data_IF_445270005665
#
_entry.id   IF_445270005665
#
_cell.length_a   1.000
_cell.length_b   1.000
_cell.length_c   1.000
_cell.angle_alpha   90.00
_cell.angle_beta   90.00
_cell.angle_gamma   90.00
#
_symmetry.space_group_name_H-M   'P 1'
#
loop_
_entity.id
_entity.type
_entity.pdbx_description
1 polymer ?
#
# COMPACT_ATOMS: atom_id res chain seq x y z
N UNK A 1 -7.76 -20.77 -14.16
CA UNK A 1 -7.22 -20.76 -12.79
C UNK A 1 -7.02 -19.15 -11.87
N UNK A 2 -7.27 -19.56 -10.95
CA UNK A 2 -7.03 -18.32 -9.89
C UNK A 2 -5.73 -18.28 -9.89
N UNK A 3 -4.91 -16.84 -10.04
CA UNK A 3 -3.68 -16.32 -9.87
C UNK A 3 -3.03 -16.66 -8.85
N UNK A 4 -3.63 -16.95 -7.74
CA UNK A 4 -2.82 -17.32 -6.40
C UNK A 4 -2.70 -18.77 -6.73
N UNK A 5 -3.33 -19.59 -7.37
CA UNK A 5 -3.23 -21.52 -7.63
C UNK A 5 -1.94 -21.37 -8.27
N UNK A 6 -1.82 -19.95 -9.55
CA UNK A 6 -0.50 -20.45 -10.40
C UNK A 6 0.34 -19.90 -9.52
N UNK A 7 0.69 -18.82 -8.79
CA UNK A 7 1.44 -18.28 -8.17
C UNK A 7 2.28 -19.53 -7.31
N UNK A 8 1.00 -20.07 -6.34
CA UNK A 8 1.43 -20.94 -6.04
C UNK A 8 2.21 -22.23 -6.16
N UNK A 9 1.66 -22.57 -7.73
CA UNK A 9 2.14 -23.99 -8.49
C UNK A 9 3.33 -23.33 -9.22
N UNK A 10 3.81 -22.13 -9.50
CA UNK A 10 5.48 -22.08 -9.66
C UNK A 10 6.20 -21.99 -8.93
N UNK A 11 5.98 -21.44 -7.34
CA UNK A 11 6.88 -21.92 -6.79
C UNK A 11 7.20 -22.57 -5.90
N UNK A 12 6.21 -23.59 -5.99
CA UNK A 12 6.40 -24.97 -5.39
C UNK A 12 7.81 -25.56 -5.06
N UNK A 13 7.85 -25.45 -6.78
CA UNK A 13 9.15 -26.36 -7.05
C UNK A 13 10.43 -25.40 -6.47
N UNK A 14 10.11 -24.60 -6.43
CA UNK A 14 11.04 -23.40 -6.00
C UNK A 14 11.15 -23.45 -3.80
N UNK A 15 10.65 -24.31 -3.50
CA UNK A 15 11.11 -25.26 -2.53
C UNK A 15 12.09 -26.33 -1.81
N UNK A 16 12.21 -26.86 -3.31
CA UNK A 16 12.85 -27.94 -3.18
C UNK A 16 12.23 -29.34 -2.03
N UNK A 17 10.68 -28.92 -2.00
CA UNK A 17 10.61 -30.30 -1.36
C UNK A 17 9.26 -31.18 -1.78
N UNK A 18 9.35 -32.09 -1.85
CA UNK A 18 8.36 -33.03 -3.10
C UNK A 18 6.60 -32.51 -2.63
N UNK A 19 6.27 -32.65 -3.82
CA UNK A 19 4.47 -32.56 -3.50
C UNK A 19 3.79 -33.46 -2.18
N UNK A 20 4.26 -34.50 -1.88
CA UNK A 20 3.88 -35.33 -0.98
C UNK A 20 4.19 -35.11 0.14
N UNK A 21 5.63 -34.42 0.39
CA UNK A 21 5.83 -34.25 1.83
C UNK A 21 4.91 -32.63 2.29
N UNK A 22 5.14 -31.56 1.13
CA UNK A 22 4.04 -30.56 1.19
C UNK A 22 2.54 -30.86 1.81
N UNK A 23 1.83 -31.81 0.96
CA UNK A 23 0.86 -32.57 1.34
C UNK A 23 1.02 -32.97 3.05
N UNK A 24 1.80 -33.53 2.95
CA UNK A 24 1.81 -33.74 4.72
C UNK A 24 1.90 -32.63 5.44
N UNK A 25 2.55 -31.83 5.14
CA UNK A 25 2.79 -30.43 6.35
C UNK A 25 1.74 -29.46 6.07
N UNK A 26 1.09 -29.27 4.99
CA UNK A 26 -0.43 -28.63 5.24
C UNK A 26 -1.35 -29.64 5.37
N UNK A 27 -1.17 -30.45 5.91
CA UNK A 27 -2.36 -31.57 6.34
C UNK A 27 -3.36 -31.95 5.55
N UNK A 28 -3.12 -32.26 4.14
CA UNK A 28 -3.71 -32.83 3.34
C UNK A 28 -3.31 -33.95 2.56
N UNK A 29 -4.44 -34.99 2.04
CA UNK A 29 -3.82 -35.75 0.80
C UNK A 29 -3.12 -35.31 -0.39
N UNK A 30 -2.20 -36.29 -1.19
CA UNK A 30 -1.55 -35.49 -2.23
C UNK A 30 -2.94 -35.10 -3.28
N UNK A 31 -3.69 -36.14 -3.57
CA UNK A 31 -4.97 -35.68 -4.37
C UNK A 31 -5.60 -34.24 -3.99
N UNK A 32 -5.97 -33.95 -2.86
CA UNK A 32 -6.19 -32.72 -3.04
C UNK A 32 -5.42 -31.65 -3.20
N UNK A 33 -3.95 -31.88 -2.86
CA UNK A 33 -3.25 -31.06 -3.61
C UNK A 33 -2.93 -30.65 -5.05
N UNK A 34 -3.04 -32.06 -5.66
CA UNK A 34 -3.26 -31.70 -7.13
C UNK A 34 -4.30 -31.18 -7.74
N UNK A 35 -5.32 -31.54 -6.86
CA UNK A 35 -6.65 -30.83 -7.31
C UNK A 35 -6.97 -29.37 -7.34
N UNK A 36 -5.93 -29.26 -6.10
CA UNK A 36 -6.64 -27.32 -5.75
C UNK A 36 -5.39 -26.63 -6.90
N UNK A 37 -3.95 -26.95 -7.22
CA UNK A 37 -3.20 -26.82 -8.34
C UNK A 37 -3.45 -26.70 -9.25
N UNK A 38 -4.79 -27.56 -9.69
CA UNK A 38 -4.99 -27.77 -11.42
C UNK A 38 -6.26 -26.55 -11.00
N UNK A 39 -6.64 -25.86 -10.06
CA UNK A 39 -8.25 -25.28 -10.14
C UNK A 39 -9.02 -26.08 -10.06
N UNK A 40 -9.61 -27.19 -9.89
CA UNK A 40 -10.55 -28.27 -9.79
C UNK A 40 -11.21 -27.90 -8.38
N UNK A 41 -10.82 -27.81 -7.32
CA UNK A 41 -11.02 -27.81 -5.71
C UNK A 41 -10.81 -26.72 -4.86
N UNK A 42 -10.91 -26.41 -3.72
CA UNK A 42 -10.36 -25.54 -2.85
C UNK A 42 -9.61 -25.88 -1.70
N UNK A 43 -9.30 -25.25 -0.64
CA UNK A 43 -8.31 -25.59 0.72
C UNK A 43 -9.03 -25.01 1.62
N UNK A 44 -9.22 -25.54 2.62
CA UNK A 44 -9.76 -25.13 3.84
C UNK A 44 -8.49 -24.24 4.32
N UNK A 45 -9.20 -22.85 4.44
CA UNK A 45 -7.96 -21.65 5.42
C UNK A 45 -7.40 -22.28 5.81
N UNK A 46 -6.90 -22.95 6.91
CA UNK A 46 -6.10 -23.26 7.59
C UNK A 46 -4.73 -23.86 6.78
N UNK A 47 -4.68 -25.14 6.13
CA UNK A 47 -4.35 -26.01 4.56
C UNK A 47 -3.71 -24.84 3.70
N UNK A 48 -4.71 -23.54 3.44
CA UNK A 48 -4.34 -23.26 2.41
C UNK A 48 -3.48 -21.71 3.15
N UNK A 49 -3.56 -21.37 4.35
CA UNK A 49 -2.42 -20.33 5.16
C UNK A 49 -1.10 -21.19 5.37
N UNK A 50 -0.64 -22.53 5.92
CA UNK A 50 0.34 -23.30 5.48
C UNK A 50 1.12 -23.36 4.27
N UNK A 51 -0.09 -23.21 3.28
CA UNK A 51 0.94 -22.96 2.04
C UNK A 51 1.37 -22.28 1.59
N UNK A 52 0.47 -21.25 1.31
CA UNK A 52 0.74 -19.91 1.46
C UNK A 52 2.04 -19.35 2.18
N UNK A 53 2.26 -19.87 3.73
CA UNK A 53 3.53 -19.72 4.04
C UNK A 53 4.82 -20.73 3.91
N UNK A 54 4.60 -22.23 3.66
CA UNK A 54 5.44 -22.89 2.75
C UNK A 54 6.19 -22.05 1.58
N UNK A 55 5.60 -21.92 0.53
CA UNK A 55 5.84 -21.15 -0.70
C UNK A 55 6.23 -20.09 -0.41
N UNK A 56 6.70 -19.48 0.44
CA UNK A 56 7.30 -17.72 1.47
C UNK A 56 6.57 -16.96 0.57
N UNK A 57 5.11 -16.81 0.94
CA UNK A 57 4.11 -15.65 0.31
C UNK A 57 3.87 -15.09 2.06
N UNK A 58 4.19 -14.00 2.16
CA UNK A 58 4.22 -13.41 3.93
C UNK A 58 3.16 -12.29 3.44
N UNK A 59 1.71 -12.97 3.99
CA UNK A 59 0.48 -12.15 3.69
C UNK A 59 1.04 -10.94 5.51
N UNK A 60 1.78 -11.00 6.51
CA UNK A 60 2.03 -10.85 7.48
C UNK A 60 2.01 -8.93 7.19
N UNK A 61 3.05 -9.18 6.01
CA UNK A 61 3.44 -7.43 5.34
C UNK A 61 2.42 -6.55 5.78
N UNK A 62 0.87 -6.59 4.69
CA UNK A 62 0.14 -6.20 4.81
C UNK A 62 -0.72 -5.48 6.10
N UNK A 63 -0.63 -6.69 6.93
CA UNK A 63 -1.06 -6.78 8.25
C UNK A 63 -0.82 -5.44 9.26
N UNK A 64 0.67 -5.41 8.65
CA UNK A 64 2.02 -4.95 10.06
C UNK A 64 2.11 -3.34 9.04
N UNK A 65 2.19 -3.15 8.02
CA UNK A 65 2.01 -1.91 7.03
C UNK A 65 0.91 -1.69 7.71
N UNK A 66 -0.59 -1.54 7.28
CA UNK A 66 -1.56 -0.76 8.39
C UNK A 66 -1.35 -0.43 9.50
N UNK A 67 -1.34 -1.54 10.61
CA UNK A 67 -1.32 -1.44 11.42
C UNK A 67 0.02 -0.31 12.04
N UNK A 68 0.93 -0.11 11.31
CA UNK A 68 2.04 0.65 11.60
C UNK A 68 1.71 2.09 11.44
N UNK A 69 0.84 2.39 10.24
CA UNK A 69 0.61 3.54 9.59
C UNK A 69 -0.72 4.04 10.70
N UNK A 70 -1.19 3.40 11.39
CA UNK A 70 -2.46 3.66 12.36
C UNK A 70 -1.42 4.19 13.30
N UNK A 71 -0.09 3.57 14.12
CA UNK A 71 0.37 4.27 15.32
C UNK A 71 0.98 5.36 14.90
N UNK A 72 1.55 5.61 13.18
CA UNK A 72 2.13 6.86 13.20
C UNK A 72 0.95 7.75 13.05
N UNK A 73 -0.25 7.69 12.62
CA UNK A 73 -1.25 8.51 12.38
C UNK A 73 -1.85 9.11 14.07
N UNK A 74 -1.37 7.93 14.80
CA UNK A 74 -2.01 8.51 16.38
C UNK A 74 -0.66 9.55 17.12
N UNK A 75 0.31 9.35 16.51
CA UNK A 75 1.21 9.68 17.12
C UNK A 75 1.66 11.08 16.46
N UNK A 76 1.48 11.75 15.03
CA UNK A 76 1.24 12.51 14.57
C UNK A 76 0.28 13.54 14.56
N UNK A 77 -1.28 12.84 15.70
CA UNK A 77 -2.38 13.59 15.58
C UNK A 77 -2.16 15.22 15.81
N UNK A 78 -1.12 16.19 16.43
CA UNK A 78 -0.88 17.33 16.25
C UNK A 78 -0.31 17.87 15.20
N UNK A 79 0.15 17.19 14.30
CA UNK A 79 0.78 17.48 12.64
C UNK A 79 -0.26 18.17 12.11
N UNK A 80 -0.55 19.14 11.40
CA UNK A 80 -1.34 19.57 10.01
C UNK A 80 -0.75 18.94 9.01
N UNK A 81 -2.03 18.30 8.21
CA UNK A 81 -2.46 17.23 6.81
C UNK A 81 -1.09 17.71 5.76
N UNK A 82 -0.97 19.00 5.98
CA UNK A 82 -0.03 19.98 5.06
C UNK A 82 1.27 19.63 5.63
N UNK A 83 1.64 19.45 6.88
CA UNK A 83 2.98 19.34 6.96
C UNK A 83 3.36 17.58 6.90
N UNK A 84 2.48 16.87 7.39
CA UNK A 84 2.65 15.25 6.90
C UNK A 84 3.13 15.27 5.65
N UNK A 85 2.10 16.08 4.85
CA UNK A 85 2.69 15.89 3.23
C UNK A 85 4.19 16.01 3.04
N UNK A 86 4.47 17.25 3.48
CA UNK A 86 5.82 17.63 3.24
C UNK A 86 6.89 17.19 4.02
N UNK A 87 6.80 16.16 5.00
CA UNK A 87 7.15 15.50 6.34
C UNK A 87 8.48 14.46 5.34
N UNK A 88 9.43 14.63 5.56
CA UNK A 88 10.79 13.74 5.47
C UNK A 88 10.37 11.88 5.84
N UNK A 89 11.24 11.60 5.55
CA UNK A 89 11.24 9.67 5.85
C UNK A 89 11.78 9.71 7.59
N UNK A 90 12.49 10.80 7.77
CA UNK A 90 13.43 11.02 8.65
C UNK A 90 12.41 11.39 9.72
N UNK A 91 12.07 12.77 9.14
CA UNK A 91 11.02 13.52 10.43
C UNK A 91 10.13 12.50 10.98
N UNK A 92 9.65 11.87 9.87
CA UNK A 92 8.15 10.69 10.25
C UNK A 92 8.76 10.10 11.72
N UNK A 93 10.53 9.20 11.32
CA UNK A 93 10.47 8.40 12.43
C UNK A 93 11.10 9.32 13.42
N UNK A 94 11.46 10.34 13.68
CA UNK A 94 12.08 11.41 14.64
C UNK A 94 10.83 11.45 15.67
N UNK A 95 9.40 12.30 14.51
CA UNK A 95 8.28 12.46 15.62
C UNK A 95 7.48 11.33 15.91
N UNK A 96 7.67 10.01 15.80
CA UNK A 96 7.04 9.25 15.90
C UNK A 96 7.96 8.08 16.91
N UNK A 97 9.00 7.94 16.55
CA UNK A 97 9.51 7.00 17.34
C UNK A 97 9.73 5.42 16.67
N UNK A 98 8.73 5.64 15.41
CA UNK A 98 8.64 4.47 14.68
C UNK A 98 10.20 4.15 13.69
N UNK A 99 10.64 3.35 14.55
CA UNK A 99 11.81 2.91 13.97
C UNK A 99 12.09 2.16 12.40
N UNK A 100 10.71 1.70 11.93
CA UNK A 100 10.69 0.40 11.03
C UNK A 100 10.32 1.82 9.72
N UNK A 101 9.87 2.84 9.77
CA UNK A 101 9.17 3.11 9.04
C UNK A 101 10.71 3.57 7.69
N UNK A 102 11.94 3.45 7.93
CA UNK A 102 12.90 3.79 7.85
C UNK A 102 13.12 2.54 6.68
N UNK A 103 12.40 1.39 6.98
CA UNK A 103 12.27 0.54 5.60
C UNK A 103 11.51 0.19 4.07
N UNK A 104 10.60 1.42 4.58
CA UNK A 104 9.93 1.98 2.92
C UNK A 104 10.61 2.68 2.00
N UNK A 105 10.93 2.74 1.02
CA UNK A 105 11.72 2.63 -0.25
C UNK A 105 11.40 4.29 -1.02
N UNK A 106 12.20 5.06 -0.89
CA UNK A 106 11.77 6.33 -1.76
C UNK A 106 12.25 6.70 -2.96
N UNK A 107 11.07 6.52 -3.89
CA UNK A 107 11.19 6.64 -5.16
C UNK A 107 10.92 7.80 -5.99
N UNK A 108 11.38 8.60 -6.82
CA UNK A 108 11.13 10.34 -7.36
C UNK A 108 9.52 9.35 -8.27
N UNK A 109 9.24 10.52 -8.64
CA UNK A 109 7.69 10.55 -9.39
C UNK A 109 7.53 9.50 -10.67
N UNK A 110 9.13 9.47 -11.06
CA UNK A 110 9.25 8.67 -12.74
C UNK A 110 9.16 7.42 -12.21
N UNK A 111 10.13 6.95 -11.31
CA UNK A 111 10.07 5.88 -10.63
C UNK A 111 8.70 5.10 -10.24
N UNK A 112 8.15 6.02 -9.61
CA UNK A 112 6.76 5.15 -9.28
C UNK A 112 5.98 4.87 -10.36
N UNK A 113 5.78 5.92 -10.97
CA UNK A 113 4.95 5.40 -12.18
C UNK A 113 5.62 4.29 -13.26
N UNK A 114 6.60 4.07 -13.31
CA UNK A 114 7.05 2.75 -13.68
C UNK A 114 7.39 1.70 -12.96
N UNK A 115 7.01 1.94 -11.64
CA UNK A 115 6.94 0.67 -10.02
C UNK A 115 5.36 -0.02 -10.24
N UNK A 116 4.76 1.22 -10.89
CA UNK A 116 3.02 0.79 -11.03
C UNK A 116 3.11 0.21 -12.27
N UNK A 117 3.66 0.74 -12.87
CA UNK A 117 3.42 -0.17 -14.74
C UNK A 117 3.62 -1.17 -15.24
N UNK A 118 5.12 -1.34 -14.08
CA UNK A 118 5.73 -2.97 -14.24
C UNK A 118 5.09 -4.19 -13.16
N UNK A 119 4.68 -3.64 -12.22
CA UNK A 119 4.85 -4.60 -10.73
C UNK A 119 5.32 -5.03 -10.49
N UNK A 120 6.65 -5.06 -10.65
CA UNK A 120 7.98 -5.98 -10.50
C UNK A 120 7.91 -5.70 -9.06
N UNK A 121 7.75 -4.41 -8.42
CA UNK A 121 7.93 -3.76 -7.11
C UNK A 121 6.24 -3.62 -6.17
N UNK A 122 6.23 -4.01 -5.14
CA UNK A 122 4.98 -3.67 -4.26
C UNK A 122 5.08 -2.25 -4.36
N UNK A 123 4.41 -1.06 -5.01
CA UNK A 123 3.94 0.03 -4.65
C UNK A 123 3.92 0.15 -3.05
N UNK A 124 3.10 -0.62 -2.81
CA UNK A 124 2.52 -0.69 -0.89
C UNK A 124 3.79 -0.68 0.17
N UNK A 125 5.23 -0.76 -0.83
CA UNK A 125 6.23 -1.07 0.21
C UNK A 125 7.47 0.52 -0.17
N UNK A 126 6.44 1.67 -0.50
CA UNK A 126 6.77 2.99 -0.45
C UNK A 126 6.60 3.90 0.31
N UNK A 127 7.38 4.58 0.62
CA UNK A 127 7.34 5.49 1.80
C UNK A 127 6.36 6.34 1.10
N UNK A 128 5.63 6.97 0.06
CA UNK A 128 5.21 7.60 -0.38
C UNK A 128 3.85 7.28 -0.32
N UNK A 129 3.09 5.66 -0.64
CA UNK A 129 2.27 5.25 -0.31
C UNK A 129 2.15 5.21 1.10
N UNK A 130 2.98 4.51 2.01
CA UNK A 130 2.88 4.83 3.11
C UNK A 130 2.31 6.05 4.23
N UNK A 131 3.00 7.64 3.37
CA UNK A 131 2.40 8.52 4.32
C UNK A 131 0.80 8.53 3.66
N UNK A 132 0.63 8.60 2.74
CA UNK A 132 -1.10 8.19 2.06
C UNK A 132 -1.67 7.81 2.93
N UNK A 133 -1.57 6.76 3.54
CA UNK A 133 -2.09 5.75 4.26
C UNK A 133 -2.05 6.65 6.23
N UNK A 134 -0.86 7.24 6.52
CA UNK A 134 -0.80 7.87 7.60
C UNK A 134 -2.09 9.00 7.74
N UNK A 135 -1.84 10.01 6.18
CA UNK A 135 -2.66 10.85 6.31
C UNK A 135 -4.55 9.91 6.12
N UNK A 136 -4.72 8.73 5.43
CA UNK A 136 -5.87 8.71 6.06
C UNK A 136 -6.51 8.16 7.02
N UNK A 137 -5.82 7.46 7.88
CA UNK A 137 -6.08 7.47 8.96
C UNK A 137 -6.10 8.26 10.02
N UNK A 138 -5.31 9.47 9.78
CA UNK A 138 -5.48 10.97 10.55
C UNK A 138 -6.91 11.70 10.48
N UNK A 139 -6.84 11.59 9.20
CA UNK A 139 -8.45 12.63 9.00
C UNK A 139 -9.62 11.12 8.80
N UNK A 140 -9.68 9.98 8.58
CA UNK A 140 -10.49 9.10 9.17
C UNK A 140 -10.82 8.84 10.57
N UNK A 141 -9.64 9.26 11.10
CA UNK A 141 -9.93 9.17 12.48
C UNK A 141 -9.57 7.21 12.86
N UNK A 142 -9.47 6.99 14.19
CA UNK A 142 -8.84 5.58 14.36
C UNK A 142 -10.52 5.45 14.92
N UNK A 143 -10.60 4.06 13.77
CA UNK A 143 -12.41 3.21 13.88
C UNK A 143 -11.74 2.05 13.96
N UNK A 144 -12.65 0.89 14.56
CA UNK A 144 -12.42 -0.56 14.97
C UNK A 144 -13.15 -1.26 13.49
N UNK A 145 -13.45 -0.49 12.69
CA UNK A 145 -14.42 -0.68 11.20
C UNK A 145 -14.33 0.80 10.65
N UNK A 146 -13.38 0.79 8.79
CA UNK A 146 -13.82 1.43 8.10
C UNK A 146 -15.37 0.95 7.50
N UNK A 147 -16.24 1.99 7.03
CA UNK A 147 -17.34 1.46 6.38
C UNK A 147 -16.58 2.57 4.58
N UNK A 148 -17.04 1.95 3.38
CA UNK A 148 -17.36 2.21 2.31
C UNK A 148 -17.40 3.86 2.49
N UNK A 149 -18.45 4.36 2.74
CA UNK A 149 -18.77 5.68 2.54
C UNK A 149 -17.75 6.80 3.45
N UNK A 150 -17.70 6.29 4.46
CA UNK A 150 -16.31 7.14 5.20
C UNK A 150 -15.03 6.90 4.47
N UNK A 151 -14.68 5.79 3.95
CA UNK A 151 -13.67 5.84 3.40
C UNK A 151 -13.06 6.17 2.19
N UNK A 152 -14.46 6.43 1.27
CA UNK A 152 -14.60 7.10 0.12
C UNK A 152 -14.60 8.86 0.17
N UNK A 153 -15.40 9.02 1.02
CA UNK A 153 -15.24 10.92 1.57
C UNK A 153 -13.83 11.22 2.49
N UNK A 154 -13.55 10.18 2.93
CA UNK A 154 -11.85 10.97 3.58
C UNK A 154 -10.64 11.10 2.15
N UNK A 155 -10.71 9.79 1.19
CA UNK A 155 -10.05 10.11 0.21
C UNK A 155 -10.35 11.17 -0.70
N UNK A 156 -11.69 11.44 -0.68
CA UNK A 156 -12.08 12.72 -1.80
C UNK A 156 -11.72 13.80 -0.97
N UNK A 157 -11.56 13.93 -0.21
CA UNK A 157 -11.49 14.99 1.06
C UNK A 157 -10.14 15.20 0.66
N UNK A 158 -9.24 14.13 0.87
CA UNK A 158 -7.49 14.47 0.89
C UNK A 158 -6.84 14.88 -0.63
N UNK A 159 -7.98 14.03 -1.65
CA UNK A 159 -7.68 14.47 -2.83
C UNK A 159 -7.93 15.72 -3.25
N UNK A 160 -9.12 16.80 -2.79
CA UNK A 160 -9.92 17.56 -2.87
C UNK A 160 -8.73 18.57 -2.58
N UNK A 161 -7.81 18.14 -1.60
CA UNK A 161 -6.90 19.16 -0.85
C UNK A 161 -5.88 19.09 -1.60
N UNK A 162 -5.52 18.19 -2.21
CA UNK A 162 -4.50 17.84 -3.46
C UNK A 162 -4.57 18.67 -4.19
N UNK A 163 -5.53 19.04 -5.16
CA UNK A 163 -6.19 19.62 -6.05
C UNK A 163 -5.84 21.09 -6.08
N UNK A 164 -6.28 21.52 -4.77
CA UNK A 164 -7.02 22.85 -4.79
C UNK A 164 -5.21 23.40 -4.21
N UNK A 165 -4.52 22.85 -4.37
CA UNK A 165 -2.88 23.20 -3.53
C UNK A 165 -1.97 23.39 -2.24
N UNK A 166 -3.81 23.05 -1.49
CA UNK A 166 -3.79 22.61 0.23
C UNK A 166 -2.40 21.86 0.23
N UNK A 167 -2.44 20.88 -0.70
CA UNK A 167 -1.26 19.72 0.04
C UNK A 167 0.20 19.84 -0.85
N UNK A 168 0.51 20.87 -1.54
CA UNK A 168 1.38 21.04 -2.29
C UNK A 168 2.68 21.15 -1.81
N UNK A 169 3.71 20.31 -2.12
CA UNK A 169 5.02 20.40 -1.76
C UNK A 169 5.55 21.62 -2.00
N UNK A 170 5.79 22.75 -1.39
CA UNK A 170 6.95 23.52 -1.55
C UNK A 170 8.08 22.91 -1.37
N UNK A 171 8.98 23.57 -1.54
CA UNK A 171 10.55 23.39 -0.74
C UNK A 171 10.11 24.24 0.37
N UNK A 172 10.46 23.93 1.70
CA UNK A 172 10.33 24.69 2.92
C UNK A 172 12.03 25.25 2.73
N UNK A 173 11.70 26.52 1.86
CA UNK A 173 12.67 27.50 2.37
C UNK A 173 12.62 27.90 4.07
N UNK A 174 13.87 27.63 4.60
CA UNK A 174 13.97 28.11 5.72
C UNK A 174 13.14 27.52 7.12
N UNK A 175 13.13 26.32 7.88
CA UNK A 175 13.25 26.19 9.03
C UNK A 175 14.81 25.73 9.69
N UNK A 176 15.44 27.05 10.08
CA UNK A 176 16.40 27.09 10.87
C UNK A 176 17.59 25.64 10.97
N UNK A 177 18.52 25.92 10.27
CA UNK A 177 19.87 25.62 10.92
C UNK A 177 19.78 24.34 11.50
N UNK A 178 20.40 22.99 10.45
CA UNK A 178 21.33 22.19 11.30
C UNK A 178 20.83 20.60 10.53
N UNK A 179 21.57 20.16 9.40
CA UNK A 179 21.45 19.27 8.87
C UNK A 179 20.74 18.52 8.62
N UNK A 180 19.77 18.29 6.41
CA UNK A 180 19.75 17.62 5.97
C UNK A 180 18.97 18.12 4.91
N UNK A 181 19.64 18.37 3.58
CA UNK A 181 18.82 18.50 2.55
C UNK A 181 18.33 17.33 2.13
N UNK A 182 16.99 16.66 2.38
CA UNK A 182 15.85 15.89 1.64
C UNK A 182 15.01 16.57 1.30
N UNK A 183 15.00 15.77 -0.59
CA UNK A 183 14.23 16.14 -1.24
C UNK A 183 12.19 15.51 -0.44
N UNK A 184 11.90 16.64 -0.34
CA UNK A 184 9.95 15.83 0.49
C UNK A 184 9.37 15.19 -0.67
N UNK A 185 9.63 14.15 -1.09
CA UNK A 185 8.87 13.75 -2.07
C UNK A 185 7.42 13.31 -1.26
N UNK A 186 6.67 14.28 -2.14
CA UNK A 186 5.14 14.41 -1.30
C UNK A 186 4.35 13.01 -1.74
N UNK A 187 3.16 13.28 -0.61
CA UNK A 187 2.23 12.03 -1.08
C UNK A 187 1.44 12.46 -2.51
N UNK A 188 1.10 13.29 -3.06
CA UNK A 188 1.02 13.94 -4.14
C UNK A 188 1.58 13.06 -5.69
N UNK A 189 2.35 12.21 -5.77
CA UNK A 189 3.46 11.48 -6.26
C UNK A 189 2.38 9.94 -6.36
N UNK A 190 2.29 9.96 -4.84
CA UNK A 190 1.45 8.34 -4.87
C UNK A 190 -0.23 8.50 -5.42
N UNK A 191 -0.40 9.78 -5.04
CA UNK A 191 -1.89 10.29 -5.90
C UNK A 191 -1.76 10.10 -7.35
N UNK A 192 -1.04 10.93 -8.13
CA UNK A 192 -0.61 10.90 -9.32
C UNK A 192 -0.42 9.28 -10.21
N UNK A 193 0.77 8.45 -9.45
CA UNK A 193 1.17 7.28 -9.96
C UNK A 193 -0.35 6.44 -10.23
N UNK A 194 -1.51 6.61 -8.83
CA UNK A 194 -2.36 5.77 -9.02
C UNK A 194 -3.53 5.92 -10.11
N UNK A 195 -3.68 7.23 -10.49
CA UNK A 195 -4.56 7.81 -11.37
C UNK A 195 -3.91 7.48 -12.91
N UNK A 196 -2.93 7.09 -13.21
CA UNK A 196 -2.26 6.67 -14.41
C UNK A 196 -2.41 5.05 -14.45
N UNK A 197 -2.52 4.23 -13.79
CA UNK A 197 -2.56 2.66 -14.00
C UNK A 197 -3.89 2.06 -14.04
N UNK A 198 -4.65 1.33 -14.91
CA UNK A 198 -6.18 0.60 -14.51
C UNK A 198 -5.99 -0.52 -13.63
N UNK A 199 -4.69 -0.60 -13.83
CA UNK A 199 -4.17 -1.92 -12.77
C UNK A 199 -4.58 -1.73 -11.36
N UNK A 200 -4.01 -0.61 -10.45
CA UNK A 200 -4.28 -0.25 -9.53
C UNK A 200 -5.61 0.34 -9.54
N UNK A 201 -6.38 0.72 -10.19
CA UNK A 201 -7.81 1.43 -9.77
C UNK A 201 -8.92 0.08 -9.37
N UNK A 202 -8.16 -1.60 -9.51
CA UNK A 202 -9.37 -1.89 -9.26
C UNK A 202 -8.96 -2.57 -7.51
N UNK A 203 -7.58 -2.43 -6.95
CA UNK A 203 -7.53 -2.68 -5.85
C UNK A 203 -8.22 -1.69 -4.40
N UNK A 204 -9.09 -2.35 -3.60
CA UNK A 204 -9.46 -1.06 -2.57
C UNK A 204 -9.09 -0.13 -2.24
N UNK A 205 -7.24 0.19 -2.03
CA UNK A 205 -6.68 1.18 -2.00
C UNK A 205 -6.73 2.25 -2.96
N UNK A 206 -7.02 2.02 -4.20
CA UNK A 206 -7.32 3.09 -5.17
C UNK A 206 -8.70 3.81 -4.64
N UNK A 207 -8.00 5.03 -4.14
CA UNK A 207 -9.21 6.12 -3.81
C UNK A 207 -9.49 7.17 -5.31
N UNK A 208 -8.51 6.72 -6.24
CA UNK A 208 -8.36 6.74 -7.47
C UNK A 208 -8.77 6.95 -8.92
N UNK A 209 -9.71 5.84 -9.11
CA UNK A 209 -10.53 6.06 -10.08
C UNK A 209 -11.67 7.23 -10.01
N UNK A 210 -12.12 7.62 -8.89
CA UNK A 210 -13.02 8.39 -8.87
C UNK A 210 -12.66 9.54 -8.98
N UNK A 211 -11.44 9.58 -8.83
CA UNK A 211 -10.20 11.06 -8.98
C UNK A 211 -10.33 11.55 -10.53
N UNK A 212 -9.94 10.62 -11.30
CA UNK A 212 -9.96 10.48 -12.40
C UNK A 212 -11.01 11.01 -13.24
N UNK A 213 -12.61 10.36 -12.61
CA UNK A 213 -13.65 10.34 -13.50
C UNK A 213 -14.45 11.99 -12.60
N UNK A 214 -14.18 12.33 -11.93
CA UNK A 214 -14.58 13.58 -11.01
C UNK A 214 -14.04 14.97 -11.74
N UNK A 215 -12.76 14.66 -12.17
CA UNK A 215 -12.11 15.64 -13.01
C UNK A 215 -12.49 15.90 -14.38
N UNK A 216 -12.36 14.36 -15.08
CA UNK A 216 -12.90 14.68 -16.33
C UNK A 216 -14.29 15.10 -16.74
N UNK A 217 -15.45 15.22 -15.66
CA UNK A 217 -16.48 15.54 -16.12
C UNK A 217 -16.38 16.82 -16.19
N UNK A 218 -15.25 17.67 -15.06
CA UNK A 218 -15.57 19.18 -14.65
C UNK A 218 -14.91 19.86 -15.96
N UNK A 219 -13.99 19.46 -16.67
CA UNK A 219 -13.54 20.17 -18.13
C UNK A 219 -14.08 19.86 -18.83
N UNK A 220 -15.25 18.72 -18.90
CA UNK A 220 -15.97 19.07 -20.28
C UNK A 220 -17.15 19.94 -20.54
N UNK A 221 -17.73 20.52 -18.92
CA UNK A 221 -18.66 21.32 -19.01
C UNK A 221 -18.13 22.82 -18.35
N UNK A 222 -17.45 23.53 -18.62
CA UNK A 222 -17.14 25.07 -17.92
C UNK A 222 -15.88 25.48 -19.17
#
# INVERSE_FOLDING_TARGET
>A
MDITSEIIKERLPLTGISQSEIAKMINVSPAQLTQYLNGNSSLNKDSLDKLIKLVGINLNIYRNRLSLAKEAATKLAGVTSKELVNMSKLDMICLTGLKQIRFYQEFSEDELNEIVETMVFDYEDTFSYFKSLVLFYKEAGQKDNYTHTLTKNTWMKLASMAASGVLVGGIIGNITKGLLLSTAIGSSITFNAMRKSPLLNNNLLSGFVDLAMTMAKKTKKR
#
